data_IF_944774115926
#
_entry.id   IF_944774115926
#
_cell.length_a   1.000
_cell.length_b   1.000
_cell.length_c   1.000
_cell.angle_alpha   90.00
_cell.angle_beta   90.00
_cell.angle_gamma   90.00
#
_symmetry.space_group_name_H-M   'P 1'
#
loop_
_entity.id
_entity.type
_entity.pdbx_description
1 polymer ?
#
# COMPACT_ATOMS: atom_id res chain seq x y z
N UNK A 1 23.01 57.76 -34.76
CA UNK A 1 23.71 56.64 -34.64
C UNK A 1 22.77 55.67 -33.10
N UNK A 2 22.16 55.44 -33.33
CA UNK A 2 21.63 54.59 -32.00
C UNK A 2 22.25 53.11 -32.43
N UNK A 3 22.46 52.58 -31.24
CA UNK A 3 23.16 51.17 -31.31
C UNK A 3 21.78 50.23 -30.14
N UNK A 4 21.15 49.29 -30.62
CA UNK A 4 20.18 48.27 -30.46
C UNK A 4 21.09 47.47 -29.33
N UNK A 5 20.45 47.70 -27.87
CA UNK A 5 20.66 46.83 -27.21
C UNK A 5 19.98 45.14 -27.34
N UNK A 6 21.13 44.28 -27.98
CA UNK A 6 20.64 43.03 -28.34
C UNK A 6 21.17 41.69 -27.54
N UNK A 7 21.13 42.15 -25.93
CA UNK A 7 22.15 41.26 -25.38
C UNK A 7 21.48 40.30 -24.25
N UNK A 8 19.90 40.87 -23.85
CA UNK A 8 19.57 40.37 -22.56
C UNK A 8 18.30 39.61 -22.25
N UNK A 9 17.91 39.06 -23.74
CA UNK A 9 16.58 38.12 -23.61
C UNK A 9 17.10 36.33 -23.62
N UNK A 10 18.37 36.28 -23.93
CA UNK A 10 18.23 34.86 -24.31
C UNK A 10 19.13 34.48 -23.01
N UNK A 11 19.39 34.86 -22.29
CA UNK A 11 19.23 34.19 -20.77
C UNK A 11 18.20 33.58 -19.81
N UNK A 12 17.31 34.09 -20.05
CA UNK A 12 15.85 33.82 -19.55
C UNK A 12 15.43 32.91 -19.38
N UNK A 13 15.36 32.00 -20.73
CA UNK A 13 14.67 31.16 -21.87
C UNK A 13 15.41 29.45 -20.84
N UNK A 14 16.54 29.57 -20.55
CA UNK A 14 17.54 28.67 -19.97
C UNK A 14 17.34 28.04 -18.79
N UNK A 15 16.38 28.33 -17.72
CA UNK A 15 16.83 28.30 -16.54
C UNK A 15 14.91 27.60 -16.11
N UNK A 16 14.03 27.58 -17.11
CA UNK A 16 13.02 27.23 -16.74
C UNK A 16 12.90 25.36 -17.41
N UNK A 17 13.92 24.97 -18.42
CA UNK A 17 13.73 23.44 -18.80
C UNK A 17 14.33 22.73 -17.87
N UNK A 18 14.95 22.84 -16.74
CA UNK A 18 15.97 22.00 -15.86
C UNK A 18 15.53 21.15 -14.42
N UNK A 19 13.79 22.31 -14.43
CA UNK A 19 13.25 21.70 -13.11
C UNK A 19 11.96 21.06 -13.64
N UNK A 20 11.98 20.27 -14.88
CA UNK A 20 11.14 19.04 -14.96
C UNK A 20 11.30 18.06 -15.03
N UNK A 21 12.40 17.46 -15.07
CA UNK A 21 13.40 16.13 -15.36
C UNK A 21 12.95 15.64 -14.31
N UNK A 22 12.73 15.80 -12.52
CA UNK A 22 13.49 15.30 -11.53
C UNK A 22 11.83 14.69 -10.76
N UNK A 23 10.62 15.16 -11.51
CA UNK A 23 9.29 14.17 -11.12
C UNK A 23 9.72 13.22 -11.76
N UNK A 24 10.19 11.98 -12.09
CA UNK A 24 10.34 10.63 -12.04
C UNK A 24 10.67 9.73 -11.53
N UNK A 25 9.94 9.51 -10.10
CA UNK A 25 9.66 7.99 -10.23
C UNK A 25 10.09 7.92 -8.67
N UNK A 26 10.54 8.98 -7.99
CA UNK A 26 10.50 8.40 -6.14
C UNK A 26 9.51 7.53 -5.78
N UNK A 27 9.57 6.61 -4.89
CA UNK A 27 8.76 6.20 -4.44
C UNK A 27 8.67 6.76 -3.27
N UNK A 28 7.14 7.13 -3.07
CA UNK A 28 6.66 8.00 -1.36
C UNK A 28 7.16 7.21 -0.58
N UNK A 29 7.94 8.38 1.00
CA UNK A 29 8.44 7.94 1.98
C UNK A 29 6.98 6.91 2.69
N UNK A 30 6.28 6.92 2.88
CA UNK A 30 4.93 6.17 2.94
C UNK A 30 5.22 4.54 2.27
N UNK A 31 5.71 4.73 1.05
CA UNK A 31 5.97 3.09 0.06
C UNK A 31 7.28 2.67 0.58
N UNK A 32 8.04 3.35 0.92
CA UNK A 32 9.30 3.00 1.07
C UNK A 32 9.02 2.05 2.52
N UNK A 33 8.30 3.01 3.73
CA UNK A 33 8.08 2.25 4.97
C UNK A 33 7.36 1.10 4.53
N UNK A 34 6.44 0.87 4.10
CA UNK A 34 5.31 -0.03 3.55
C UNK A 34 6.49 -1.16 3.02
N UNK A 35 7.12 -1.04 2.39
CA UNK A 35 7.93 -1.95 1.67
C UNK A 35 8.78 -2.75 2.97
N UNK A 36 9.78 -2.02 3.96
CA UNK A 36 10.32 -2.36 4.62
C UNK A 36 9.46 -3.09 5.77
N UNK A 37 8.30 -2.94 6.19
CA UNK A 37 7.01 -3.56 7.10
C UNK A 37 6.71 -4.85 6.08
N UNK A 38 6.08 -4.69 5.31
CA UNK A 38 6.31 -6.22 3.88
C UNK A 38 7.83 -6.90 4.07
N UNK A 39 8.68 -6.16 4.01
CA UNK A 39 9.55 -7.63 3.71
C UNK A 39 9.67 -8.34 5.80
N UNK A 40 9.00 -7.31 6.65
CA UNK A 40 9.63 -7.93 7.70
C UNK A 40 7.96 -8.88 8.17
N UNK A 41 7.02 -8.49 7.87
CA UNK A 41 5.69 -8.98 8.62
C UNK A 41 5.05 -9.98 7.16
N UNK A 42 5.03 -9.80 6.32
CA UNK A 42 4.27 -10.58 4.80
C UNK A 42 4.76 -11.42 4.10
N UNK A 43 6.22 -11.14 3.35
CA UNK A 43 7.14 -11.82 2.76
C UNK A 43 7.40 -13.14 2.84
N UNK A 44 7.18 -13.56 3.83
CA UNK A 44 7.61 -14.88 4.64
C UNK A 44 6.52 -15.99 4.37
N UNK A 45 5.02 -15.31 3.84
CA UNK A 45 3.92 -16.10 3.36
C UNK A 45 3.44 -15.66 2.28
N UNK A 46 3.66 -14.30 1.43
CA UNK A 46 3.65 -13.58 0.10
C UNK A 46 4.18 -13.62 -0.71
N UNK A 47 5.55 -14.05 -0.32
CA UNK A 47 6.80 -13.60 -1.37
C UNK A 47 7.18 -12.45 -1.54
N UNK A 48 8.91 -12.01 -1.90
CA UNK A 48 9.20 -11.16 -1.81
C UNK A 48 8.28 -9.76 -2.96
N UNK A 49 8.34 -10.52 -3.70
CA UNK A 49 7.81 -9.57 -5.08
C UNK A 49 5.84 -9.69 -4.75
N UNK A 50 5.53 -10.45 -3.95
CA UNK A 50 4.05 -10.82 -3.62
C UNK A 50 3.49 -11.59 -4.49
N UNK A 51 3.93 -12.76 -5.82
CA UNK A 51 3.85 -14.10 -6.26
C UNK A 51 3.28 -14.85 -5.38
N UNK A 52 2.33 -15.43 -5.93
CA UNK A 52 1.97 -16.97 -5.10
C UNK A 52 3.42 -18.28 -5.23
N UNK A 53 3.50 -18.84 -4.56
CA UNK A 53 4.46 -19.66 -4.49
C UNK A 53 5.99 -19.13 -4.40
N UNK A 54 6.18 -17.79 -4.42
CA UNK A 54 7.34 -17.15 -3.64
C UNK A 54 7.51 -17.35 -1.66
N UNK A 55 6.79 -17.77 -1.26
CA UNK A 55 6.97 -17.58 0.25
C UNK A 55 7.23 -18.80 0.44
N UNK A 56 7.53 -18.76 1.47
CA UNK A 56 8.92 -19.66 2.65
C UNK A 56 7.49 -21.06 2.69
N UNK A 57 8.39 -21.78 2.46
CA UNK A 57 7.34 -23.64 2.39
C UNK A 57 5.88 -23.26 2.03
N UNK A 58 5.66 -22.81 0.84
CA UNK A 58 4.56 -22.87 0.01
C UNK A 58 3.81 -23.91 0.11
N UNK A 59 4.57 -24.61 -0.59
CA UNK A 59 4.03 -25.75 -1.18
C UNK A 59 3.14 -26.93 0.25
N UNK A 60 3.94 -26.25 1.70
CA UNK A 60 2.93 -26.87 2.96
C UNK A 60 1.88 -26.16 3.93
N UNK A 61 2.08 -24.81 3.24
CA UNK A 61 0.86 -24.08 3.31
C UNK A 61 -0.18 -24.52 3.57
N UNK A 62 -0.91 -24.27 4.49
CA UNK A 62 -2.82 -24.89 4.54
C UNK A 62 -3.30 -23.77 3.18
N UNK A 63 -4.66 -24.60 2.90
CA UNK A 63 -5.42 -23.89 2.28
C UNK A 63 -6.53 -23.03 3.47
N UNK A 64 -6.76 -21.93 3.04
CA UNK A 64 -6.75 -21.27 1.11
C UNK A 64 -5.08 -20.51 1.48
N UNK A 65 -3.85 -20.72 0.14
CA UNK A 65 -3.28 -20.33 0.32
C UNK A 65 -2.84 -18.81 0.34
N UNK A 66 -1.89 -17.90 0.67
CA UNK A 66 -1.65 -16.66 0.81
C UNK A 66 -2.01 -16.05 -1.01
N UNK A 67 -2.52 -15.21 -0.70
CA UNK A 67 -3.54 -14.28 -2.02
C UNK A 67 -1.79 -13.73 -3.10
N UNK A 68 -2.22 -14.19 -4.37
CA UNK A 68 -1.19 -13.58 -4.78
C UNK A 68 -0.96 -11.84 -5.03
N UNK A 69 -0.41 -11.23 -4.38
CA UNK A 69 -0.67 -9.76 -4.47
C UNK A 69 0.17 -9.33 -5.96
N UNK A 70 0.87 -9.97 -6.57
CA UNK A 70 1.00 -9.48 -7.67
C UNK A 70 0.41 -8.98 -8.86
N UNK A 71 -0.69 -10.26 -8.75
CA UNK A 71 -1.86 -9.92 -9.84
C UNK A 71 -3.17 -8.64 -9.75
N UNK A 72 -2.46 -8.16 -10.79
CA UNK A 72 -3.51 -6.74 -11.02
C UNK A 72 -4.86 -7.35 -11.19
N UNK A 73 -5.53 -8.25 -12.19
CA UNK A 73 -6.76 -8.40 -12.58
C UNK A 73 -7.63 -9.15 -11.37
N UNK A 74 -6.86 -9.76 -10.38
CA UNK A 74 -7.65 -9.80 -9.04
C UNK A 74 -7.69 -9.31 -7.66
N UNK A 75 -6.20 -8.23 -7.85
CA UNK A 75 -6.17 -6.92 -6.73
C UNK A 75 -6.79 -6.01 -7.19
N UNK A 76 -7.01 -5.60 -8.13
CA UNK A 76 -7.92 -4.52 -8.62
C UNK A 76 -9.27 -4.69 -8.17
N UNK A 77 -9.97 -5.96 -7.99
CA UNK A 77 -11.21 -5.92 -7.29
C UNK A 77 -11.46 -5.51 -5.78
N UNK A 78 -10.34 -5.28 -5.42
CA UNK A 78 -10.34 -4.95 -3.98
C UNK A 78 -10.04 -3.42 -4.02
N UNK A 79 -10.96 -2.76 -2.54
CA UNK A 79 -10.47 -1.31 -2.53
C UNK A 79 -9.67 -1.49 -1.35
N UNK A 80 -8.89 -0.35 -1.15
CA UNK A 80 -7.73 0.24 -0.65
C UNK A 80 -8.08 -0.61 1.32
N UNK A 81 -9.35 0.04 1.59
CA UNK A 81 -9.90 -0.43 2.94
C UNK A 81 -10.22 -1.87 3.32
N UNK A 82 -10.71 -2.75 1.91
CA UNK A 82 -10.91 -4.01 2.28
C UNK A 82 -9.54 -4.84 2.11
N UNK A 83 -7.78 -4.57 1.80
CA UNK A 83 -6.93 -4.77 2.41
C UNK A 83 -6.67 -4.09 3.43
N UNK A 84 -6.58 -2.92 3.67
CA UNK A 84 -6.45 -2.49 4.97
C UNK A 84 -7.15 -3.70 6.25
N UNK A 85 -8.55 -3.66 6.11
CA UNK A 85 -9.20 -4.14 7.32
C UNK A 85 -8.38 -6.31 7.31
N UNK A 86 -8.28 -6.49 6.37
CA UNK A 86 -7.60 -7.71 6.06
C UNK A 86 -6.58 -8.05 7.04
N UNK A 87 -5.46 -6.99 6.74
CA UNK A 87 -4.65 -7.06 7.46
C UNK A 87 -4.73 -6.35 8.89
N UNK A 88 -5.77 -5.78 9.07
CA UNK A 88 -6.26 -5.18 10.90
C UNK A 88 -7.10 -5.93 11.09
N UNK A 89 -7.80 -6.78 10.56
CA UNK A 89 -9.39 -7.76 11.10
C UNK A 89 -8.85 -8.66 12.75
N UNK A 90 -10.17 -8.14 13.60
CA UNK A 90 -9.54 -9.02 14.48
C UNK A 90 -9.50 -10.63 14.27
N UNK A 91 -8.84 -11.25 14.93
CA UNK A 91 -8.58 -12.55 15.22
C UNK A 91 -10.31 -13.35 15.11
N UNK A 92 -10.97 -13.07 15.59
CA UNK A 92 -12.44 -13.33 15.69
C UNK A 92 -13.25 -13.60 14.49
N UNK A 93 -12.92 -12.54 13.50
CA UNK A 93 -13.36 -12.18 12.36
C UNK A 93 -13.27 -13.40 11.26
N UNK A 94 -13.67 -14.08 11.30
CA UNK A 94 -13.79 -15.20 9.88
C UNK A 94 -13.67 -14.68 8.85
N UNK A 95 -12.54 -14.49 8.18
CA UNK A 95 -12.58 -13.89 6.83
C UNK A 95 -13.66 -12.73 5.93
N UNK A 96 -13.02 -12.18 5.45
CA UNK A 96 -14.04 -11.17 4.56
C UNK A 96 -14.09 -11.97 3.36
N UNK A 97 -14.48 -12.94 2.79
CA UNK A 97 -14.41 -13.62 1.51
C UNK A 97 -14.93 -15.50 2.11
N UNK A 98 -15.11 -15.56 3.20
CA UNK A 98 -16.10 -16.04 3.79
C UNK A 98 -15.76 -18.07 2.82
N UNK A 99 -14.72 -18.58 2.88
CA UNK A 99 -14.75 -19.50 2.47
C UNK A 99 -15.01 -20.28 3.96
N UNK A 100 -16.20 -20.36 4.24
CA UNK A 100 -16.82 -21.76 5.24
C UNK A 100 -15.63 -22.91 4.78
N UNK A 101 -14.40 -23.07 6.23
CA UNK A 101 -13.69 -23.92 6.27
C UNK A 101 -14.57 -24.88 6.77
N UNK A 102 -15.53 -25.60 6.12
CA UNK A 102 -16.24 -26.89 6.99
C UNK A 102 -17.09 -26.25 8.04
N UNK A 103 -17.70 -26.92 8.51
CA UNK A 103 -18.67 -26.57 9.46
C UNK A 103 -17.61 -25.96 11.13
N UNK A 104 -16.81 -26.32 11.07
CA UNK A 104 -15.57 -26.61 12.19
C UNK A 104 -15.49 -24.90 12.57
N UNK A 105 -16.12 -25.04 13.71
CA UNK A 105 -16.40 -23.56 14.75
C UNK A 105 -14.56 -22.96 15.35
N UNK A 106 -13.73 -23.67 14.71
CA UNK A 106 -12.22 -23.34 15.29
C UNK A 106 -10.93 -22.89 13.96
N UNK A 107 -11.87 -22.74 12.77
CA UNK A 107 -11.45 -22.39 11.59
C UNK A 107 -10.18 -21.05 11.89
N UNK A 108 -9.11 -21.05 12.25
CA UNK A 108 -8.18 -20.05 12.28
C UNK A 108 -7.87 -19.70 10.95
N UNK A 109 -7.65 -18.14 10.97
CA UNK A 109 -7.49 -18.03 9.66
C UNK A 109 -5.86 -17.83 9.02
N UNK A 110 -5.20 -18.28 8.14
CA UNK A 110 -4.05 -18.57 7.92
C UNK A 110 -3.29 -17.16 8.26
N UNK A 111 -4.09 -16.02 7.50
CA UNK A 111 -3.23 -14.71 7.66
C UNK A 111 -3.36 -14.55 9.13
N UNK A 112 -2.09 -14.11 10.03
CA UNK A 112 -2.46 -13.37 11.46
C UNK A 112 -2.83 -12.07 10.81
N UNK A 113 -3.66 -11.79 12.16
CA UNK A 113 -4.01 -10.35 12.76
C UNK A 113 -2.82 -9.34 12.81
N UNK A 114 -3.02 -8.36 12.36
CA UNK A 114 -1.69 -7.47 12.59
C UNK A 114 -2.17 -6.20 13.08
N UNK A 115 -3.27 -6.09 13.67
CA UNK A 115 -3.96 -4.91 14.54
C UNK A 115 -3.98 -4.31 15.97
N UNK A 116 -2.85 -5.43 16.28
CA UNK A 116 -2.37 -5.00 17.47
C UNK A 116 -0.42 -5.41 17.96
N UNK A 117 -0.31 -5.54 16.48
CA UNK A 117 1.11 -5.30 16.09
C UNK A 117 1.73 -4.01 15.77
N UNK A 118 0.63 -3.61 14.57
CA UNK A 118 1.08 -2.32 13.39
C UNK A 118 0.36 -1.39 13.88
N UNK A 119 0.66 -0.12 13.96
CA UNK A 119 -0.03 0.99 14.17
C UNK A 119 -0.99 1.22 12.67
N UNK A 120 -2.11 2.13 12.78
CA UNK A 120 -2.68 2.06 11.73
C UNK A 120 -2.23 3.09 10.29
N UNK A 121 -1.23 3.80 10.61
CA UNK A 121 -0.34 4.21 9.61
C UNK A 121 0.46 3.39 8.85
N UNK A 122 1.23 2.68 9.84
CA UNK A 122 1.94 1.34 9.10
C UNK A 122 1.47 0.52 8.35
N UNK A 123 0.01 -0.10 8.53
CA UNK A 123 -0.64 -0.93 8.01
C UNK A 123 -1.50 0.26 6.41
N UNK A 124 -0.95 1.30 6.46
CA UNK A 124 -1.35 2.04 5.28
C UNK A 124 -0.42 2.38 4.62
N UNK A 125 0.76 2.06 5.11
CA UNK A 125 2.27 2.18 4.69
C UNK A 125 2.28 0.91 3.87
N UNK A 126 1.83 -0.40 4.53
CA UNK A 126 1.93 -1.69 3.52
C UNK A 126 1.13 -1.64 2.72
N UNK A 127 -0.33 -0.96 2.57
CA UNK A 127 -1.14 -1.18 1.45
C UNK A 127 -0.84 -0.72 0.40
N UNK A 128 -0.38 0.99 0.58
CA UNK A 128 0.68 1.46 -0.46
C UNK A 128 1.64 0.15 -1.07
N UNK A 129 2.26 -0.10 -0.77
CA UNK A 129 3.23 -0.76 -1.17
C UNK A 129 2.44 -2.37 -1.64
N UNK A 130 1.47 -2.81 -1.17
CA UNK A 130 1.11 -4.07 -2.37
C UNK A 130 0.73 -3.25 -3.15
N UNK A 131 -0.16 -2.10 -3.05
CA UNK A 131 -0.75 -1.73 -4.31
C UNK A 131 0.07 -1.59 -5.35
N UNK A 132 1.15 -1.13 -5.02
CA UNK A 132 2.97 -1.21 -6.25
C UNK A 132 3.33 -2.26 -6.96
N UNK A 133 2.94 -3.34 -6.17
CA UNK A 133 3.12 -4.95 -6.50
C UNK A 133 2.70 -5.20 -7.49
N UNK A 134 1.53 -4.80 -7.69
CA UNK A 134 1.04 -5.08 -8.91
C UNK A 134 0.44 -3.97 -9.99
N UNK A 135 1.32 -2.74 -10.16
CA UNK A 135 1.76 -1.43 -10.58
C UNK A 135 0.29 -0.69 -10.19
N UNK A 136 -0.51 -0.35 -9.32
CA UNK A 136 -1.36 0.32 -8.88
C UNK A 136 -1.18 1.44 -7.65
N UNK A 137 -1.75 2.33 -7.64
CA UNK A 137 -1.55 3.52 -6.58
C UNK A 137 -2.58 3.21 -5.64
N UNK A 138 -2.57 3.02 -4.36
CA UNK A 138 -3.61 3.81 -3.15
C UNK A 138 -4.27 4.37 -3.73
N UNK A 139 -5.46 4.95 -3.42
CA UNK A 139 -6.69 5.70 -3.80
C UNK A 139 -7.13 6.32 -2.43
N UNK A 140 -6.98 5.52 -1.59
CA UNK A 140 -6.86 6.14 -0.15
C UNK A 140 -6.49 7.44 0.14
N UNK A 141 -6.51 8.66 0.66
CA UNK A 141 -6.04 9.28 1.63
C UNK A 141 -6.17 9.46 3.06
N UNK A 142 -4.67 8.98 3.25
CA UNK A 142 -4.57 8.99 4.98
C UNK A 142 -4.76 10.33 5.23
N UNK A 143 -3.96 10.92 4.79
CA UNK A 143 -4.18 12.56 5.61
C UNK A 143 -5.51 13.09 4.93
N UNK A 144 -6.55 13.16 4.44
CA UNK A 144 -7.66 13.46 4.04
C UNK A 144 -8.45 12.97 5.61
N UNK A 145 -8.43 11.40 5.95
CA UNK A 145 -9.13 10.88 6.68
C UNK A 145 -9.13 10.71 8.03
N UNK A 146 -7.44 11.58 8.26
CA UNK A 146 -7.03 11.89 9.31
C UNK A 146 -7.23 13.14 9.72
N UNK A 147 -7.44 14.26 9.06
CA UNK A 147 -8.08 15.47 9.00
C UNK A 147 -9.56 15.46 9.70
N UNK A 148 -10.41 14.77 8.69
CA UNK A 148 -12.02 14.70 9.06
C UNK A 148 -12.18 13.56 10.63
N UNK A 149 -10.72 12.98 11.18
CA UNK A 149 -11.55 12.60 12.12
C UNK A 149 -10.96 13.60 13.22
N UNK A 150 -9.97 14.46 13.13
CA UNK A 150 -9.72 15.62 13.91
C UNK A 150 -10.99 16.59 14.18
N UNK A 151 -11.28 16.79 13.11
CA UNK A 151 -12.86 17.68 13.06
C UNK A 151 -13.73 17.37 14.04
N UNK A 152 -14.10 15.70 13.71
CA UNK A 152 -15.13 14.84 14.25
C UNK A 152 -15.19 15.11 16.05
N UNK A 153 -13.81 14.84 16.01
CA UNK A 153 -13.35 14.82 17.81
C UNK A 153 -13.42 16.03 18.61
N UNK A 154 -12.81 17.55 17.45
CA UNK A 154 -12.85 18.80 18.01
C UNK A 154 -14.81 19.19 18.26
N UNK A 155 -15.31 18.66 17.18
CA UNK A 155 -17.39 18.77 17.14
C UNK A 155 -17.62 18.45 18.40
N UNK A 156 -17.08 17.06 18.80
CA UNK A 156 -18.00 16.45 19.93
C UNK A 156 -17.07 16.82 21.60
N UNK A 157 -16.43 17.85 21.70
CA UNK A 157 -16.27 18.27 22.71
C UNK A 157 -17.18 19.81 22.97
#
# INVERSE_FOLDING_TARGET
MKAANLGVIGAVLGLVGVWALVAGGCASEQQKRGKELYAHYCMHCHGESGRQNEGFNWSSMPDPKPKDLSNKSEMSTFKDEEIFNTISRDMKDTSPGGDKIGDDEFAVPTMPTFKYTLAEEEIWAIVDYVRSLHGMKMEFKVEERRKELEEAVTKAK
#
